data_IF_298480913767
#
_entry.id   IF_298480913767
#
_cell.length_a   1.000
_cell.length_b   1.000
_cell.length_c   1.000
_cell.angle_alpha   90.00
_cell.angle_beta   90.00
_cell.angle_gamma   90.00
#
_symmetry.space_group_name_H-M   'P 1'
#
loop_
_entity.id
_entity.type
_entity.pdbx_description
1 polymer ?
#
# COMPACT_ATOMS: atom_id res chain seq x y z
N UNK A 1 -15.27 -11.86 5.38
CA UNK A 1 -15.38 -10.81 4.41
C UNK A 1 -16.44 -9.62 4.36
N UNK A 2 -15.97 -8.63 5.28
CA UNK A 2 -17.34 -7.61 5.28
C UNK A 2 -16.99 -6.54 4.22
N UNK A 3 -18.19 -6.19 3.80
CA UNK A 3 -18.11 -5.33 2.43
C UNK A 3 -17.11 -3.87 2.79
N UNK A 4 -16.73 -3.57 1.76
CA UNK A 4 -16.04 -1.70 0.97
C UNK A 4 -15.16 -2.04 -0.03
N UNK A 5 -15.03 -3.01 -1.16
CA UNK A 5 -14.22 -2.97 -1.63
C UNK A 5 -15.07 -3.38 -3.11
N UNK A 6 -14.99 -3.08 -4.33
CA UNK A 6 -14.82 -3.87 -5.59
C UNK A 6 -14.15 -4.77 -5.35
N UNK A 7 -15.15 -6.08 -4.80
CA UNK A 7 -13.99 -7.21 -4.72
C UNK A 7 -13.48 -8.12 -5.79
N UNK A 8 -13.72 -7.99 -6.76
CA UNK A 8 -13.28 -8.59 -7.77
C UNK A 8 -11.97 -8.25 -8.36
N UNK A 9 -11.76 -6.67 -8.48
CA UNK A 9 -10.25 -6.16 -9.23
C UNK A 9 -9.52 -6.07 -7.99
N UNK A 10 -9.76 -6.23 -6.42
CA UNK A 10 -8.60 -6.93 -5.65
C UNK A 10 -8.27 -8.02 -5.48
N UNK A 11 -9.62 -9.04 -6.11
CA UNK A 11 -9.10 -10.39 -6.08
C UNK A 11 -8.29 -10.69 -7.50
N UNK A 12 -8.49 -10.12 -8.31
CA UNK A 12 -7.41 -10.60 -9.73
C UNK A 12 -6.17 -9.98 -9.28
N UNK A 13 -5.82 -8.60 -8.65
CA UNK A 13 -5.04 -8.11 -8.51
C UNK A 13 -3.86 -8.55 -7.32
N UNK A 14 -4.50 -9.33 -6.54
CA UNK A 14 -4.44 -10.84 -5.12
C UNK A 14 -3.82 -11.79 -5.60
N UNK A 15 -4.22 -12.41 -6.79
CA UNK A 15 -4.20 -13.49 -7.33
C UNK A 15 -3.01 -13.16 -8.22
N UNK A 16 -3.12 -12.57 -8.93
CA UNK A 16 -1.96 -12.11 -9.83
C UNK A 16 -0.40 -11.82 -8.79
N UNK A 17 -0.35 -11.20 -7.99
CA UNK A 17 0.77 -10.91 -6.90
C UNK A 17 1.42 -12.26 -6.52
N UNK A 18 0.20 -13.20 -5.97
CA UNK A 18 0.76 -14.45 -5.63
C UNK A 18 1.49 -15.57 -6.67
N UNK A 19 0.67 -15.28 -8.05
CA UNK A 19 0.98 -15.68 -9.14
C UNK A 19 2.64 -15.34 -9.63
N UNK A 20 2.93 -14.26 -9.33
CA UNK A 20 4.14 -13.56 -9.45
C UNK A 20 5.21 -13.79 -8.42
N UNK A 21 4.70 -13.86 -7.34
CA UNK A 21 5.56 -14.41 -6.18
C UNK A 21 6.22 -15.63 -6.20
N UNK A 22 5.46 -16.59 -7.24
CA UNK A 22 6.21 -18.00 -7.43
C UNK A 22 7.79 -17.79 -8.16
N UNK A 23 8.36 -16.56 -8.17
CA UNK A 23 9.29 -16.60 -9.23
C UNK A 23 10.08 -15.28 -8.93
N UNK A 24 9.39 -14.67 -7.70
CA UNK A 24 10.48 -13.22 -6.66
C UNK A 24 9.52 -13.37 -5.05
N UNK A 25 10.09 -14.19 -4.20
CA UNK A 25 9.83 -14.11 -2.50
C UNK A 25 9.50 -12.90 -2.08
N UNK A 26 10.36 -11.72 -2.76
CA UNK A 26 10.49 -10.27 -2.14
C UNK A 26 9.04 -9.41 -2.69
N UNK A 27 8.19 -10.14 -3.74
CA UNK A 27 6.88 -9.01 -4.22
C UNK A 27 6.46 -8.45 -3.00
N UNK A 28 5.87 -7.58 -3.32
CA UNK A 28 4.62 -6.91 -1.95
C UNK A 28 3.32 -7.84 -2.67
N UNK A 29 3.00 -8.37 -1.24
CA UNK A 29 1.44 -9.02 -1.77
C UNK A 29 0.93 -7.14 -1.08
N UNK A 30 -0.84 -7.96 -1.52
CA UNK A 30 -1.74 -7.18 -1.74
C UNK A 30 -2.35 -5.65 -0.40
N UNK A 31 -2.07 -6.08 1.10
CA UNK A 31 -2.42 -5.43 1.88
C UNK A 31 -0.83 -4.71 1.81
N UNK A 32 0.32 -4.82 1.87
CA UNK A 32 1.22 -4.40 1.89
C UNK A 32 1.48 -3.30 0.56
N UNK A 33 0.90 -3.67 -0.33
CA UNK A 33 0.88 -2.43 -1.62
C UNK A 33 -0.13 -1.72 -1.54
N UNK A 34 -1.43 -1.91 -1.06
CA UNK A 34 -1.78 -0.77 -0.77
C UNK A 34 -1.80 0.27 0.70
N UNK A 35 -0.76 -0.29 1.48
CA UNK A 35 0.19 0.21 2.67
C UNK A 35 0.92 1.21 1.46
N UNK A 36 1.91 0.78 0.69
CA UNK A 36 2.85 1.31 0.21
C UNK A 36 2.08 2.10 -0.66
N UNK A 37 1.30 2.42 -1.54
CA UNK A 37 0.52 3.49 -2.36
C UNK A 37 -0.38 4.25 -1.52
N UNK A 38 -0.86 3.91 -0.65
CA UNK A 38 -1.54 4.97 0.35
C UNK A 38 -0.61 5.95 1.15
N UNK A 39 0.64 4.88 0.97
CA UNK A 39 2.01 6.14 1.94
C UNK A 39 2.49 7.39 0.69
N UNK A 40 2.88 6.89 -0.63
CA UNK A 40 3.21 7.32 -2.27
C UNK A 40 2.04 8.89 -2.04
N UNK A 41 0.41 8.17 -2.11
CA UNK A 41 0.12 9.23 -2.55
C UNK A 41 -0.01 10.44 -1.34
N UNK A 42 0.43 9.67 -0.34
CA UNK A 42 0.20 11.36 0.91
C UNK A 42 1.34 11.95 1.11
N UNK A 43 2.62 11.57 0.49
CA UNK A 43 3.64 12.00 0.39
C UNK A 43 3.21 13.50 -0.10
N UNK A 44 4.21 14.65 0.07
CA UNK A 44 3.69 15.72 -0.31
C UNK A 44 4.65 15.80 -1.87
N UNK A 45 5.49 15.12 -1.94
CA UNK A 45 6.11 15.43 -3.24
C UNK A 45 5.90 13.83 -4.18
N UNK A 46 5.33 14.42 -5.55
CA UNK A 46 5.44 13.15 -6.22
C UNK A 46 6.94 12.58 -6.43
N UNK A 47 6.46 10.45 -6.06
CA UNK A 47 7.49 9.60 -6.41
C UNK A 47 7.36 9.11 -7.86
N UNK A 48 7.77 8.86 -8.89
CA UNK A 48 7.94 8.55 -9.95
C UNK A 48 7.34 6.87 -10.19
N UNK A 49 6.58 6.59 -11.11
CA UNK A 49 6.65 5.12 -10.94
C UNK A 49 7.95 4.49 -11.70
N UNK A 50 8.96 5.08 -11.58
CA UNK A 50 10.50 4.31 -12.15
C UNK A 50 11.10 3.87 -11.18
N UNK A 51 11.14 4.95 -10.03
CA UNK A 51 11.38 4.63 -8.90
C UNK A 51 10.88 3.83 -7.79
N UNK A 52 9.41 3.86 -7.53
CA UNK A 52 8.64 2.70 -6.43
C UNK A 52 8.15 1.67 -7.20
N UNK A 53 8.70 1.51 -8.36
CA UNK A 53 8.28 -0.06 -9.14
C UNK A 53 9.03 -0.87 -8.57
N UNK A 54 10.22 -0.35 -8.68
CA UNK A 54 11.28 -1.12 -7.97
C UNK A 54 10.99 -1.82 -6.79
N UNK A 55 10.79 -1.03 -6.10
CA UNK A 55 10.04 -1.47 -4.30
C UNK A 55 9.62 -2.86 -4.31
N UNK A 56 7.83 -2.63 -5.24
CA UNK A 56 7.02 -3.61 -5.46
C UNK A 56 7.71 -4.69 -5.50
N UNK A 57 8.77 -5.17 -6.34
CA UNK A 57 9.40 -6.32 -6.37
C UNK A 57 10.95 -6.38 -5.56
N UNK A 58 11.12 -5.76 -4.22
CA UNK A 58 11.95 -6.42 -3.65
C UNK A 58 13.04 -5.19 -3.42
N UNK A 59 12.95 -4.51 -4.48
CA UNK A 59 14.32 -3.75 -5.01
C UNK A 59 15.78 -4.53 -5.91
N UNK A 60 15.24 -5.79 -6.04
CA UNK A 60 16.79 -6.15 -6.30
C UNK A 60 15.95 -7.06 -8.28
N UNK A 61 15.22 -8.25 -7.79
CA UNK A 61 14.85 -8.87 -9.25
C UNK A 61 13.15 -8.78 -9.43
N UNK A 62 13.52 -8.32 -10.86
CA UNK A 62 11.89 -8.36 -11.58
C UNK A 62 11.37 -9.98 -11.38
N UNK A 63 10.10 -9.80 -11.01
CA UNK A 63 9.51 -11.25 -11.22
C UNK A 63 9.48 -11.60 -12.68
N UNK A 64 9.80 -13.12 -13.27
CA UNK A 64 9.48 -13.82 -14.32
C UNK A 64 8.48 -14.06 -14.78
N UNK A 65 7.85 -13.51 -16.19
CA UNK A 65 6.24 -13.41 -16.60
C UNK A 65 6.74 -14.31 -17.99
N UNK A 66 5.87 -15.41 -17.98
CA UNK A 66 5.53 -16.39 -18.99
C UNK A 66 5.54 -15.39 -20.30
N UNK A 67 4.90 -14.13 -20.12
CA UNK A 67 4.91 -13.17 -21.30
C UNK A 67 4.67 -12.10 -21.14
N UNK A 68 5.24 -11.12 -22.05
CA UNK A 68 5.51 -9.39 -22.02
C UNK A 68 3.80 -8.88 -21.71
N UNK A 69 2.57 -10.03 -21.86
CA UNK A 69 0.94 -9.53 -21.80
C UNK A 69 0.87 -9.90 -20.05
N UNK A 70 1.33 -11.02 -19.91
CA UNK A 70 1.09 -11.06 -18.12
C UNK A 70 1.82 -10.20 -17.24
N UNK A 71 2.91 -9.62 -17.51
CA UNK A 71 3.64 -8.55 -16.97
C UNK A 71 3.00 -7.42 -17.25
N UNK A 72 2.16 -7.01 -18.41
CA UNK A 72 1.37 -5.45 -18.59
C UNK A 72 0.14 -5.67 -17.35
N UNK A 73 -0.47 -7.20 -17.61
CA UNK A 73 -1.61 -7.15 -16.93
C UNK A 73 -1.53 -6.95 -15.60
N UNK A 74 -0.85 -7.58 -14.72
CA UNK A 74 -0.06 -6.71 -13.69
C UNK A 74 -0.07 -5.54 -13.23
N UNK A 75 1.03 -4.91 -14.09
CA UNK A 75 1.50 -3.65 -14.18
C UNK A 75 -0.06 -2.57 -14.24
N UNK A 76 -1.17 -3.39 -15.07
CA UNK A 76 -2.26 -2.71 -15.30
C UNK A 76 -3.07 -2.99 -13.75
N UNK A 77 -3.53 -3.81 -13.42
CA UNK A 77 -4.11 -4.03 -12.18
C UNK A 77 -3.45 -3.27 -10.88
N UNK A 78 -2.06 -3.65 -10.74
CA UNK A 78 -1.36 -2.33 -10.23
C UNK A 78 -1.76 -1.18 -9.83
N UNK A 79 -1.66 -0.15 -11.44
CA UNK A 79 -2.17 0.92 -11.89
C UNK A 79 -3.72 1.38 -11.39
N UNK A 80 -4.66 0.52 -11.58
CA UNK A 80 -5.72 -0.07 -11.34
C UNK A 80 -5.67 0.65 -9.79
N UNK A 81 -5.01 -0.31 -8.64
CA UNK A 81 -5.68 -0.06 -7.13
C UNK A 81 -4.66 1.24 -6.97
N UNK A 82 -3.44 1.94 -7.49
CA UNK A 82 -2.82 2.64 -7.38
C UNK A 82 -4.25 4.29 -7.60
N UNK A 83 -5.03 4.28 -9.09
CA UNK A 83 -5.71 5.01 -8.90
C UNK A 83 -7.20 5.26 -8.02
N UNK A 84 -6.95 3.71 -7.62
CA UNK A 84 -8.46 3.53 -6.63
C UNK A 84 -7.96 4.18 -5.27
N UNK A 85 -6.73 4.03 -4.25
CA UNK A 85 -6.24 4.65 -3.38
C UNK A 85 -6.14 6.45 -3.45
N UNK A 86 -5.65 6.65 -4.57
CA UNK A 86 -6.01 8.43 -5.23
C UNK A 86 -7.12 8.75 -5.21
N UNK A 87 -8.40 8.08 -5.90
CA UNK A 87 -9.85 8.72 -5.67
C UNK A 87 -10.09 8.51 -4.21
N UNK A 88 -9.64 7.61 -3.03
CA UNK A 88 -9.99 7.19 -2.52
C UNK A 88 -9.79 8.60 -0.62
N UNK A 89 -8.32 8.92 -0.91
CA UNK A 89 -7.69 10.25 -0.28
C UNK A 89 -8.32 11.35 -0.99
N UNK A 90 -9.00 11.42 -2.07
CA UNK A 90 -9.55 12.87 -2.28
C UNK A 90 -10.58 12.96 -1.80
N UNK A 91 -10.80 14.37 -1.27
CA UNK A 91 -11.83 15.07 -0.29
C UNK A 91 -13.66 15.04 -1.36
N UNK A 92 -14.14 14.52 -0.38
CA UNK A 92 -14.45 13.90 0.70
C UNK A 92 -13.52 12.49 0.93
N UNK A 93 -12.51 12.05 1.59
CA UNK A 93 -11.60 10.96 1.64
C UNK A 93 -12.53 10.25 2.68
N UNK A 94 -12.51 8.53 1.66
CA UNK A 94 -12.89 7.52 2.11
C UNK A 94 -12.21 6.38 1.95
N UNK A 95 -10.85 6.39 2.55
CA UNK A 95 -9.86 5.65 2.37
C UNK A 95 -10.08 4.56 3.02
N UNK A 96 -9.87 3.04 2.60
CA UNK A 96 -10.71 1.71 3.63
C UNK A 96 -9.46 1.26 3.43
N UNK A 97 -8.56 0.74 4.15
CA UNK A 97 -7.09 -0.16 4.12
C UNK A 97 -7.67 -1.29 3.49
N UNK A 98 -7.01 -2.18 2.49
CA UNK A 98 -6.98 -3.38 2.05
C UNK A 98 -6.06 -4.12 3.44
N UNK A 99 -6.75 -4.61 4.34
CA UNK A 99 -6.08 -5.84 5.52
C UNK A 99 -6.38 -7.12 5.09
N UNK A 100 -4.82 -7.92 5.08
CA UNK A 100 -5.29 -9.21 5.40
C UNK A 100 -5.56 -9.58 6.43
N UNK A 101 -5.88 -11.13 6.54
CA UNK A 101 -6.91 -11.88 7.91
C UNK A 101 -6.31 -12.89 7.59
N UNK A 102 -5.90 -13.42 8.95
CA UNK A 102 -5.36 -15.12 9.43
C UNK A 102 -6.49 -15.61 9.64
N UNK A 103 -6.02 -16.49 8.55
CA UNK A 103 -7.10 -17.95 7.92
C UNK A 103 -7.72 -18.64 9.20
N UNK A 104 -7.28 -18.34 10.42
CA UNK A 104 -7.60 -19.48 11.47
C UNK A 104 -8.02 -18.81 12.13
N UNK A 105 -7.44 -17.39 12.83
CA UNK A 105 -7.80 -17.15 13.94
C UNK A 105 -8.96 -15.70 13.75
N UNK A 106 -9.11 -15.31 12.16
CA UNK A 106 -9.59 -14.48 11.78
C UNK A 106 -9.63 -12.96 12.07
N UNK A 107 -8.08 -12.89 12.71
CA UNK A 107 -7.47 -11.43 13.51
C UNK A 107 -6.80 -10.58 11.81
N UNK A 108 -7.57 -9.35 12.02
CA UNK A 108 -6.50 -8.56 11.19
C UNK A 108 -5.18 -8.42 11.13
N UNK A 109 -4.26 -8.84 10.12
CA UNK A 109 -2.91 -8.31 10.26
C UNK A 109 -2.91 -7.22 10.08
N UNK A 110 -2.23 -6.10 10.57
CA UNK A 110 -2.37 -4.66 10.00
C UNK A 110 -0.76 -4.50 9.98
N UNK A 111 0.27 -5.89 10.13
CA UNK A 111 1.56 -5.23 10.42
C UNK A 111 2.43 -5.25 8.77
N UNK A 112 0.94 -5.53 8.01
CA UNK A 112 1.45 -5.93 6.33
C UNK A 112 1.63 -4.23 5.89
N UNK A 113 0.37 -4.19 5.80
CA UNK A 113 -0.01 -2.69 5.25
C UNK A 113 1.26 -1.64 6.45
N UNK A 114 1.40 -1.44 7.32
CA UNK A 114 2.33 -1.05 7.81
C UNK A 114 3.81 -0.85 7.02
N UNK A 115 4.11 -2.35 6.97
CA UNK A 115 5.08 -2.15 6.38
C UNK A 115 5.84 -2.06 4.74
N UNK A 116 4.53 -1.66 4.49
CA UNK A 116 4.14 -0.95 2.90
C UNK A 116 4.30 0.50 2.69
N UNK A 117 3.59 1.02 3.91
CA UNK A 117 3.77 2.30 4.70
C UNK A 117 4.99 2.93 4.71
N UNK A 118 5.84 2.69 5.31
CA UNK A 118 6.70 2.84 5.86
C UNK A 118 7.88 2.60 4.65
N UNK A 119 7.65 1.54 3.81
CA UNK A 119 8.94 1.82 2.52
C UNK A 119 8.49 2.64 1.95
N UNK A 120 7.22 3.14 1.53
CA UNK A 120 7.01 4.31 0.86
C UNK A 120 7.36 5.75 1.76
N UNK A 121 7.51 5.50 3.19
CA UNK A 121 8.17 7.16 3.91
C UNK A 121 10.12 6.83 3.34
N UNK A 122 10.12 5.68 3.56
CA UNK A 122 11.77 5.78 3.09
C UNK A 122 11.81 6.03 1.84
N UNK A 123 11.19 5.99 0.63
CA UNK A 123 11.49 6.10 -0.57
C UNK A 123 11.80 8.03 -0.24
N UNK A 124 11.10 8.83 0.62
CA UNK A 124 11.38 10.20 0.80
C UNK A 124 11.30 10.65 1.61
N UNK A 125 12.44 10.65 2.68
CA UNK A 125 12.51 11.17 3.69
C UNK A 125 12.34 12.95 4.46
N UNK A 126 12.79 13.14 3.41
CA UNK A 126 12.77 14.24 3.27
C UNK A 126 11.58 15.48 3.33
N UNK A 127 10.91 14.68 2.77
CA UNK A 127 9.16 15.14 2.32
C UNK A 127 8.27 14.78 3.58
N UNK A 128 8.45 14.02 4.06
CA UNK A 128 8.10 13.47 4.97
C UNK A 128 8.48 13.89 6.41
N UNK A 129 9.92 14.21 6.95
CA UNK A 129 10.41 15.37 7.66
C UNK A 129 9.34 16.25 7.77
N UNK A 130 9.71 17.12 6.31
CA UNK A 130 8.35 18.90 6.31
C UNK A 130 7.43 18.48 6.53
N UNK A 131 6.46 17.39 6.35
CA UNK A 131 5.17 17.33 6.78
C UNK A 131 4.81 17.01 8.33
N UNK A 132 5.88 16.23 8.80
CA UNK A 132 5.71 16.25 10.27
C UNK A 132 6.53 17.46 11.11
N UNK A 133 7.23 18.12 10.61
CA UNK A 133 7.18 19.75 10.73
C UNK A 133 6.32 20.53 10.49
N UNK A 134 5.48 20.37 9.82
CA UNK A 134 4.47 20.96 9.67
C UNK A 134 3.00 21.12 10.54
N UNK A 135 1.95 22.01 9.78
CA UNK A 135 1.19 22.34 11.16
C UNK A 135 0.09 21.06 10.04
N UNK A 136 0.25 20.83 8.64
CA UNK A 136 -0.64 20.31 7.23
C UNK A 136 -1.30 18.96 7.77
N UNK A 137 -1.72 19.11 9.07
CA UNK A 137 -2.06 17.65 9.42
C UNK A 137 -3.23 16.94 8.50
N UNK A 138 -3.91 17.96 7.54
CA UNK A 138 -4.68 17.66 6.33
C UNK A 138 -4.74 16.41 5.52
N UNK A 139 -3.41 16.09 5.65
CA UNK A 139 -2.92 15.17 4.73
C UNK A 139 -2.88 14.05 4.87
N UNK A 140 -3.00 13.46 6.86
CA UNK A 140 -3.23 12.31 7.41
C UNK A 140 -4.39 12.37 8.06
N UNK A 141 -5.45 13.19 8.19
CA UNK A 141 -6.80 12.93 7.90
C UNK A 141 -7.58 11.74 7.37
N UNK A 142 -7.50 11.34 6.17
CA UNK A 142 -7.73 10.28 5.89
C UNK A 142 -7.85 8.87 6.36
N UNK A 143 -6.53 8.84 7.42
CA UNK A 143 -5.98 7.84 8.08
C UNK A 143 -6.73 8.29 9.44
N UNK A 144 -7.39 8.91 10.32
CA UNK A 144 -8.11 8.82 11.11
C UNK A 144 -9.18 7.55 11.61
N UNK A 145 -9.86 7.63 10.22
CA UNK A 145 -10.65 5.85 10.59
C UNK A 145 -9.99 4.59 10.98
N UNK A 146 -8.86 4.46 10.56
CA UNK A 146 -7.60 3.75 10.98
C UNK A 146 -7.32 3.20 12.29
N UNK A 147 -7.96 4.24 13.16
CA UNK A 147 -7.92 4.74 14.60
C UNK A 147 -8.51 3.45 15.22
N UNK A 148 -9.87 2.47 14.32
CA UNK A 148 -10.85 2.24 14.98
C UNK A 148 -10.18 0.86 14.87
N UNK A 149 -9.06 0.19 14.64
CA UNK A 149 -8.39 -1.17 14.46
C UNK A 149 -7.52 -0.84 15.53
N UNK A 150 -7.36 -2.23 16.21
CA UNK A 150 -6.62 -2.47 17.38
C UNK A 150 -5.23 -2.41 17.05
N UNK A 151 -4.81 -1.24 16.84
CA UNK A 151 -3.04 -1.35 16.79
C UNK A 151 -2.39 -1.85 17.85
N UNK A 152 -1.57 -2.75 17.72
CA UNK A 152 -0.67 -3.19 18.82
C UNK A 152 0.45 -2.40 18.05
N UNK A 153 1.09 -1.34 19.79
CA UNK A 153 1.80 -0.39 19.47
C UNK A 153 1.72 0.79 18.89
N UNK A 154 0.40 1.58 19.94
CA UNK A 154 0.19 2.95 20.04
C UNK A 154 1.15 3.90 19.71
N UNK A 155 2.21 3.35 20.88
CA UNK A 155 3.72 4.68 21.01
C UNK A 155 4.84 4.40 19.84
N UNK A 156 4.83 3.84 18.49
CA UNK A 156 5.71 3.70 18.28
C UNK A 156 5.61 4.44 16.21
N UNK A 157 3.79 4.61 16.05
CA UNK A 157 3.32 4.82 14.74
C UNK A 157 3.76 6.33 14.44
N UNK A 158 2.81 6.98 15.63
CA UNK A 158 3.24 8.45 15.83
C UNK A 158 4.35 9.07 16.08
N UNK A 159 5.47 8.45 16.55
CA UNK A 159 6.77 8.61 16.83
C UNK A 159 8.25 8.07 15.87
N UNK A 160 7.28 7.93 14.39
CA UNK A 160 7.89 7.52 13.28
C UNK A 160 7.57 8.51 12.38
N UNK A 161 6.81 9.58 12.72
CA UNK A 161 6.57 10.70 12.39
C UNK A 161 6.98 11.91 12.95
#
# INVERSE_FOLDING_TARGET
MSGWHKQAELKRLDDALLKAAETNDDIMFLSELDGFFAGLLVCPDMIPPSRWLKEVWGGTVEPTFDSLADMQALLDLMMGHYNRVARMLTAPASYGPVMDEDRHSGQVIVANWVEGFVRAVRLQPSSWRRLSESDDRRRLQPFHSCSKYPWRGRERAILMM
#
